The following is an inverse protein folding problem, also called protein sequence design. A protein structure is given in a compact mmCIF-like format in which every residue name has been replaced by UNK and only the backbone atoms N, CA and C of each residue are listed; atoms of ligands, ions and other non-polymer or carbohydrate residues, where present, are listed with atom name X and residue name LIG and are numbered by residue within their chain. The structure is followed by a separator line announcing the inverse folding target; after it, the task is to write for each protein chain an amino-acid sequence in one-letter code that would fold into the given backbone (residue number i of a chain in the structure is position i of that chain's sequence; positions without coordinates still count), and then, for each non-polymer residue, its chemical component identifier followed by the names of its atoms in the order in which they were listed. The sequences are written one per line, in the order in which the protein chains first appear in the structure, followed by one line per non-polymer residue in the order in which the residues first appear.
data_IF_000513168007
#
_entry.id   IF_000513168007
#
_cell.length_a   1.000
_cell.length_b   1.000
_cell.length_c   1.000
_cell.angle_alpha   90.00
_cell.angle_beta   90.00
_cell.angle_gamma   90.00
#
_symmetry.space_group_name_H-M   'P 1'
#
loop_
_entity.id
_entity.type
_entity.pdbx_description
1 polymer ?
#
# COMPACT_ATOMS: atom_id res chain seq x y z
N UNK A 1 -35.81 -27.37 -34.04
CA UNK A 1 -36.04 -25.65 -33.50
C UNK A 1 -35.11 -26.24 -31.88
N UNK A 2 -33.94 -26.41 -32.06
CA UNK A 2 -33.60 -26.72 -30.54
C UNK A 2 -31.65 -26.73 -31.24
N UNK A 3 -30.89 -25.81 -31.44
CA UNK A 3 -29.40 -25.14 -31.69
C UNK A 3 -29.56 -23.60 -31.44
N UNK A 4 -29.88 -22.64 -31.03
CA UNK A 4 -29.64 -21.33 -30.75
C UNK A 4 -29.25 -20.78 -29.50
N UNK A 5 -29.34 -21.61 -28.35
CA UNK A 5 -29.29 -21.23 -27.26
C UNK A 5 -27.75 -21.10 -26.48
N UNK A 6 -26.48 -22.01 -26.83
CA UNK A 6 -25.65 -22.45 -26.66
C UNK A 6 -24.51 -21.46 -26.55
N UNK A 7 -24.88 -20.16 -28.02
CA UNK A 7 -23.78 -19.08 -28.20
C UNK A 7 -23.63 -17.92 -27.68
N UNK A 8 -24.40 -17.84 -26.37
CA UNK A 8 -24.32 -16.44 -25.95
C UNK A 8 -23.94 -16.21 -24.28
N UNK A 9 -23.19 -16.94 -24.37
CA UNK A 9 -22.65 -17.24 -22.97
C UNK A 9 -20.89 -16.98 -22.82
N UNK A 10 -20.16 -16.74 -23.96
CA UNK A 10 -19.02 -16.53 -24.55
C UNK A 10 -18.34 -15.40 -24.47
N UNK A 11 -19.32 -14.25 -24.23
CA UNK A 11 -18.93 -12.64 -24.10
C UNK A 11 -18.64 -12.23 -22.75
N UNK A 12 -18.93 -12.59 -21.89
CA UNK A 12 -18.48 -12.12 -20.55
C UNK A 12 -16.99 -12.27 -20.29
N UNK A 13 -16.66 -11.07 -20.73
CA UNK A 13 -14.98 -10.25 -20.92
C UNK A 13 -13.88 -11.20 -20.32
N UNK A 14 -13.17 -11.36 -20.69
CA UNK A 14 -11.58 -11.40 -19.85
C UNK A 14 -11.70 -10.38 -19.33
N UNK A 15 -11.91 -9.48 -18.06
CA UNK A 15 -11.81 -8.48 -17.63
C UNK A 15 -10.58 -7.72 -17.03
N UNK A 16 -10.18 -7.40 -17.97
CA UNK A 16 -8.50 -6.64 -17.96
C UNK A 16 -8.37 -6.76 -16.40
N UNK A 17 -7.43 -7.56 -16.19
CA UNK A 17 -6.82 -7.16 -15.11
C UNK A 17 -6.07 -5.48 -14.55
N UNK A 18 -7.46 -5.07 -13.64
CA UNK A 18 -7.31 -3.85 -13.30
C UNK A 18 -6.28 -4.25 -12.46
N UNK A 19 -5.32 -2.93 -12.37
CA UNK A 19 -4.06 -2.59 -11.08
C UNK A 19 -4.74 -2.33 -9.89
N UNK A 20 -5.26 -3.77 -9.41
CA UNK A 20 -5.62 -3.47 -7.81
C UNK A 20 -4.79 -3.96 -6.65
N UNK A 21 -4.76 -3.21 -5.91
CA UNK A 21 -3.14 -3.15 -5.02
C UNK A 21 -3.65 -4.45 -4.20
N UNK A 22 -4.81 -4.13 -3.42
CA UNK A 22 -5.02 -4.52 -2.08
C UNK A 22 -5.02 -6.49 -1.93
N UNK A 23 -4.60 -7.01 -0.69
CA UNK A 23 -4.56 -6.78 0.25
C UNK A 23 -2.79 -6.27 -0.21
N UNK A 24 -1.90 -6.36 -0.91
CA UNK A 24 -0.98 -5.83 -1.58
C UNK A 24 -0.49 -4.50 -1.31
N UNK A 25 0.72 -3.88 -1.14
CA UNK A 25 0.95 -2.76 -0.88
C UNK A 25 2.22 -2.49 -2.36
N UNK A 26 2.20 -3.76 -2.86
CA UNK A 26 3.93 -3.49 -4.24
C UNK A 26 2.59 -3.19 -4.98
N UNK A 27 2.74 -2.24 -5.88
CA UNK A 27 2.52 -1.38 -7.38
C UNK A 27 2.40 -1.95 -8.11
N UNK A 28 1.44 -1.97 -9.23
CA UNK A 28 1.57 -2.60 -10.36
C UNK A 28 1.72 -1.61 -11.31
N UNK A 29 2.39 -1.76 -12.42
CA UNK A 29 2.67 -0.75 -13.42
C UNK A 29 1.24 -0.72 -14.31
N UNK A 30 0.49 -1.27 -14.62
CA UNK A 30 -0.53 -1.09 -15.14
C UNK A 30 -1.53 -0.21 -14.17
N UNK A 31 -2.13 0.54 -15.17
CA UNK A 31 -3.37 1.46 -14.54
C UNK A 31 -4.56 1.17 -14.72
N UNK A 32 -5.31 1.96 -13.81
CA UNK A 32 -7.02 1.74 -13.82
C UNK A 32 -7.89 1.66 -15.03
N UNK A 33 -6.88 3.00 -16.05
CA UNK A 33 -7.38 2.99 -17.26
C UNK A 33 -8.48 4.48 -17.48
N UNK A 34 -8.68 5.15 -18.32
CA UNK A 34 -8.99 6.61 -18.50
C UNK A 34 -10.29 6.72 -18.00
N UNK A 35 -10.36 7.08 -17.60
CA UNK A 35 -12.23 7.85 -16.62
C UNK A 35 -12.67 7.25 -15.98
N UNK A 36 -11.75 5.88 -15.35
CA UNK A 36 -12.32 5.39 -14.22
C UNK A 36 -11.85 5.02 -13.25
N UNK A 37 -12.50 5.34 -12.21
CA UNK A 37 -12.28 5.45 -10.47
C UNK A 37 -12.02 3.91 -9.66
N UNK A 38 -10.97 3.65 -9.25
CA UNK A 38 -11.08 3.16 -7.93
C UNK A 38 -11.25 3.79 -6.71
N UNK A 39 -11.61 2.66 -5.69
CA UNK A 39 -12.46 2.37 -4.33
C UNK A 39 -11.60 1.56 -3.42
N UNK A 40 -11.07 1.73 -2.67
CA UNK A 40 -10.34 0.50 -2.28
C UNK A 40 -10.93 1.26 -0.55
N UNK A 41 -11.14 -0.38 0.03
CA UNK A 41 -11.37 -0.14 1.48
C UNK A 41 -11.17 -1.22 2.88
N UNK A 42 -10.61 -0.79 4.01
CA UNK A 42 -10.53 -1.99 5.01
C UNK A 42 -10.40 -1.86 6.03
N UNK A 43 -9.48 -2.65 7.40
CA UNK A 43 -9.49 -2.33 8.31
C UNK A 43 -7.85 -3.46 8.72
N UNK A 44 -7.31 -2.89 9.28
CA UNK A 44 -6.11 -3.66 9.98
C UNK A 44 -5.93 -3.89 11.26
N UNK A 45 -5.22 -4.70 11.70
CA UNK A 45 -4.85 -5.16 12.79
C UNK A 45 -3.81 -5.37 12.74
N UNK A 46 -2.77 -5.04 13.93
CA UNK A 46 -1.43 -5.04 14.34
C UNK A 46 -1.45 -5.67 15.47
N UNK A 47 -0.53 -6.26 15.60
CA UNK A 47 -0.19 -6.74 17.25
C UNK A 47 1.35 -6.45 17.31
N UNK A 48 1.89 -5.87 18.66
CA UNK A 48 2.71 -5.14 19.14
C UNK A 48 3.98 -4.46 17.93
N UNK A 49 2.90 -3.30 17.38
CA UNK A 49 3.45 -2.04 16.83
C UNK A 49 3.83 -1.26 17.11
N UNK A 50 5.52 -1.05 16.73
CA UNK A 50 6.36 0.33 17.08
C UNK A 50 6.88 1.39 16.51
N UNK A 51 6.75 2.14 17.67
CA UNK A 51 6.75 3.56 17.08
C UNK A 51 8.23 3.88 17.83
N UNK A 52 9.35 3.63 17.00
CA UNK A 52 10.73 4.24 17.49
C UNK A 52 11.08 5.58 18.30
N UNK A 53 10.25 6.43 17.39
CA UNK A 53 10.11 7.96 17.53
C UNK A 53 9.68 8.64 18.63
N UNK A 54 8.55 7.86 18.94
CA UNK A 54 7.66 8.40 20.42
C UNK A 54 7.83 7.56 21.15
N UNK A 55 8.41 6.43 20.81
CA UNK A 55 9.01 5.47 22.04
C UNK A 55 7.49 4.50 22.41
N UNK A 56 6.56 4.36 21.81
CA UNK A 56 5.15 3.66 22.29
C UNK A 56 5.44 2.83 21.21
N UNK A 57 4.43 1.56 21.83
CA UNK A 57 4.46 0.29 21.68
C UNK A 57 3.11 -0.45 22.26
N UNK A 58 2.25 -1.81 20.94
CA UNK A 58 1.37 -2.04 21.48
C UNK A 58 0.25 -2.23 20.47
N UNK A 59 -0.99 -2.99 20.51
CA UNK A 59 -1.58 -3.31 19.50
C UNK A 59 -2.81 -1.81 18.67
N UNK A 60 -2.04 -2.37 17.29
CA UNK A 60 -2.76 -0.72 16.54
C UNK A 60 -3.79 -1.71 15.42
N UNK A 61 -4.82 -0.53 15.65
CA UNK A 61 -6.13 -1.01 15.14
C UNK A 61 -6.86 0.30 14.09
N UNK A 62 -6.52 -0.17 12.58
CA UNK A 62 -6.65 0.75 11.91
C UNK A 62 -7.98 1.12 10.56
N UNK A 63 -8.80 1.85 10.65
CA UNK A 63 -10.49 1.80 10.38
C UNK A 63 -10.79 2.97 9.85
N UNK A 64 -11.31 3.26 8.56
CA UNK A 64 -10.99 2.76 7.24
C UNK A 64 -9.64 2.56 7.01
N UNK A 65 -9.20 1.71 6.14
CA UNK A 65 -7.93 2.23 5.58
C UNK A 65 -8.45 2.30 3.87
N UNK A 66 -8.44 3.42 3.57
CA UNK A 66 -9.09 4.15 1.75
C UNK A 66 -8.14 3.94 1.38
N UNK A 67 -8.37 4.00 -0.08
CA UNK A 67 -7.57 4.30 -1.28
C UNK A 67 -8.63 4.66 -2.06
N UNK A 68 -8.07 6.10 -2.91
CA UNK A 68 -8.43 5.98 -4.43
C UNK A 68 -7.70 6.45 -5.03
N UNK A 69 -7.86 5.72 -6.58
CA UNK A 69 -7.44 6.06 -7.81
C UNK A 69 -8.32 6.44 -8.79
N UNK A 70 -7.36 7.24 -9.59
CA UNK A 70 -8.44 8.55 -10.76
C UNK A 70 -7.59 8.00 -11.97
N UNK A 71 -7.85 6.96 -12.65
CA UNK A 71 -7.22 7.33 -13.59
C UNK A 71 -7.42 8.34 -14.78
N UNK A 72 -6.44 9.07 -15.33
CA UNK A 72 -6.72 10.71 -15.85
C UNK A 72 -6.56 10.54 -17.27
N UNK A 73 -5.75 9.34 -17.92
CA UNK A 73 -5.21 8.67 -19.34
C UNK A 73 -5.52 7.08 -19.04
N UNK A 74 -5.51 6.41 -20.38
CA UNK A 74 -5.00 4.90 -20.69
C UNK A 74 -3.73 5.14 -20.12
N UNK A 75 -2.65 5.91 -19.99
CA UNK A 75 -1.35 5.49 -19.31
C UNK A 75 -1.34 6.29 -18.05
N UNK A 76 -1.95 7.10 -17.50
CA UNK A 76 -1.69 8.08 -16.41
C UNK A 76 -2.89 7.64 -14.98
N UNK A 77 -2.53 7.82 -13.89
CA UNK A 77 -3.60 7.59 -12.84
C UNK A 77 -2.89 8.10 -11.58
N UNK A 78 -3.97 9.39 -10.81
CA UNK A 78 -3.75 9.99 -9.62
C UNK A 78 -4.32 8.52 -8.37
N UNK A 79 -3.50 8.70 -7.42
CA UNK A 79 -3.68 8.00 -6.53
C UNK A 79 -3.97 8.79 -4.59
N UNK A 80 -4.89 8.61 -3.91
CA UNK A 80 -5.24 8.93 -2.77
C UNK A 80 -4.80 7.92 -2.07
N UNK A 81 -4.11 7.72 -0.77
CA UNK A 81 -3.59 6.01 -0.65
C UNK A 81 -3.50 6.52 1.17
N UNK A 82 -3.63 5.54 2.32
CA UNK A 82 -3.50 5.72 3.44
C UNK A 82 -4.26 6.90 3.91
N UNK A 83 -5.84 6.95 3.87
CA UNK A 83 -6.64 7.61 4.37
C UNK A 83 -7.40 6.46 5.25
N UNK A 84 -7.12 6.80 6.17
CA UNK A 84 -7.03 5.80 8.17
C UNK A 84 -7.23 6.85 8.87
N UNK A 85 -7.90 6.38 10.19
CA UNK A 85 -7.83 6.78 11.75
C UNK A 85 -7.15 5.34 11.99
N UNK A 86 -6.42 5.84 12.96
CA UNK A 86 -5.16 4.54 13.63
C UNK A 86 -5.59 4.56 15.38
N UNK A 87 -6.16 3.67 15.94
CA UNK A 87 -5.51 3.21 17.05
C UNK A 87 -4.58 2.43 17.91
N UNK A 88 -3.83 3.07 18.80
CA UNK A 88 -2.67 2.45 19.70
C UNK A 88 -3.61 1.89 20.76
N UNK A 89 -3.67 0.59 21.33
CA UNK A 89 -3.47 0.52 22.75
C UNK A 89 -1.77 0.47 23.25
N UNK A 90 -1.93 0.97 24.17
CA UNK A 90 -0.39 1.06 24.72
C UNK A 90 -0.08 0.40 25.52
N UNK A 91 0.59 -1.05 25.18
CA UNK A 91 1.41 -1.64 26.18
C UNK A 91 3.17 -1.44 26.92
N UNK A 92 3.38 -0.26 26.34
CA UNK A 92 4.88 0.34 26.83
C UNK A 92 5.18 1.50 26.24
N UNK A 93 6.27 2.46 26.83
CA UNK A 93 6.15 3.45 26.72
C UNK A 93 8.00 3.66 27.01
N UNK A 94 8.64 4.33 26.14
CA UNK A 94 10.36 3.63 26.13
C UNK A 94 10.50 5.14 25.97
N UNK A 95 11.79 6.12 26.30
CA UNK A 95 12.55 7.32 26.29
C UNK A 95 13.20 7.07 24.40
N UNK A 96 12.31 8.46 23.79
CA UNK A 96 12.91 8.26 22.66
C UNK A 96 12.76 9.94 21.95
N UNK A 97 13.39 10.23 20.60
CA UNK A 97 13.04 11.48 20.20
C UNK A 97 12.54 12.36 20.43
N UNK A 98 10.75 11.57 20.13
CA UNK A 98 9.84 13.17 20.58
C UNK A 98 9.29 12.56 21.41
N UNK A 99 9.08 11.58 22.50
CA UNK A 99 8.73 11.10 23.34
C UNK A 99 8.20 12.25 24.23
N UNK A 100 8.52 13.41 24.67
CA UNK A 100 8.11 14.54 25.43
C UNK A 100 7.39 15.25 24.78
N UNK A 101 7.10 14.97 23.65
CA UNK A 101 6.02 15.85 22.81
C UNK A 101 4.60 15.27 22.59
N UNK A 102 4.59 13.98 23.00
CA UNK A 102 3.42 13.36 23.58
C UNK A 102 2.44 13.58 24.57
N UNK A 103 1.42 13.75 23.99
CA UNK A 103 0.41 14.25 25.31
C UNK A 103 -0.25 13.13 25.45
N UNK A 104 -0.82 12.29 25.00
CA UNK A 104 -1.50 11.13 25.23
C UNK A 104 -0.69 10.14 26.60
N UNK A 105 -1.37 10.31 27.63
CA UNK A 105 -1.43 10.06 29.23
C UNK A 105 -2.10 8.41 29.47
N UNK A 106 -3.27 8.39 28.44
CA UNK A 106 -3.89 7.21 28.91
C UNK A 106 -3.07 5.98 28.34
N UNK A 107 -3.94 4.63 28.14
CA UNK A 107 -3.81 3.12 27.64
C UNK A 107 -3.71 3.37 26.52
N UNK A 108 -4.27 4.50 25.64
CA UNK A 108 -4.63 4.24 24.18
C UNK A 108 -4.23 6.10 24.24
N UNK A 109 -4.15 5.46 22.51
CA UNK A 109 -3.87 7.38 21.55
C UNK A 109 -4.51 6.75 19.65
N UNK A 110 -5.40 7.67 19.66
CA UNK A 110 -5.87 7.71 18.09
C UNK A 110 -4.91 9.09 17.53
N UNK A 111 -5.04 8.96 15.70
CA UNK A 111 -4.99 9.61 15.29
C UNK A 111 -5.28 9.60 13.74
N UNK A 112 -5.43 10.61 12.95
CA UNK A 112 -5.41 10.30 11.40
C UNK A 112 -4.03 9.88 11.05
N UNK A 113 -4.38 8.87 10.04
CA UNK A 113 -3.04 8.57 9.15
C UNK A 113 -2.40 9.81 8.22
N UNK A 114 -1.07 9.22 8.06
CA UNK A 114 0.04 10.95 7.03
C UNK A 114 -1.52 10.08 5.78
N UNK A 115 -1.80 11.22 4.48
CA UNK A 115 -2.46 10.66 3.34
C UNK A 115 -1.22 10.63 2.33
N UNK A 116 -1.09 9.75 1.56
CA UNK A 116 -0.13 9.62 0.37
C UNK A 116 -0.65 10.45 -0.66
N UNK A 117 -0.16 10.92 -1.65
CA UNK A 117 -0.44 11.74 -2.82
C UNK A 117 0.21 11.15 -3.74
N UNK A 118 -0.13 10.51 -4.39
CA UNK A 118 0.42 9.77 -5.79
C UNK A 118 0.01 10.15 -7.57
N UNK A 119 1.13 9.91 -8.20
CA UNK A 119 0.70 9.52 -9.94
C UNK A 119 1.75 8.63 -10.34
N UNK A 120 0.46 7.64 -11.00
CA UNK A 120 1.44 6.58 -11.35
C UNK A 120 1.28 6.49 -12.99
N UNK A 121 2.36 6.68 -13.70
CA UNK A 121 2.46 6.70 -15.25
C UNK A 121 2.88 5.05 -15.68
N UNK A 122 2.03 4.88 -16.64
CA UNK A 122 2.46 3.35 -17.65
C UNK A 122 3.37 3.70 -18.40
N UNK A 123 4.75 3.50 -18.62
CA UNK A 123 5.56 3.57 -19.76
C UNK A 123 5.64 2.25 -20.87
N UNK A 124 4.87 1.66 -20.59
CA UNK A 124 4.81 0.31 -21.44
C UNK A 124 4.19 -0.49 -20.93
N UNK A 125 3.34 -1.05 -21.58
CA UNK A 125 2.56 -2.30 -21.28
C UNK A 125 2.87 -3.66 -21.58
N UNK A 126 2.43 -4.47 -20.66
CA UNK A 126 3.09 -5.91 -20.86
C UNK A 126 2.85 -6.43 -22.83
N UNK A 127 3.92 -7.48 -22.96
CA UNK A 127 3.78 -7.91 -24.06
C UNK A 127 4.43 -9.67 -23.67
N UNK A 128 3.97 -10.55 -25.01
CA UNK A 128 4.26 -11.55 -25.42
C UNK A 128 5.56 -11.85 -24.25
N UNK A 129 6.45 -11.06 -25.37
CA UNK A 129 8.31 -10.88 -24.48
C UNK A 129 8.88 -9.71 -23.71
N UNK A 130 7.87 -8.87 -23.43
CA UNK A 130 7.93 -8.00 -22.22
C UNK A 130 7.49 -7.66 -21.33
N UNK A 131 8.05 -7.64 -20.28
CA UNK A 131 7.46 -6.87 -18.94
C UNK A 131 6.51 -5.32 -19.19
N UNK A 132 5.62 -5.09 -18.44
CA UNK A 132 5.15 -3.88 -18.27
C UNK A 132 6.08 -2.72 -17.04
N UNK A 133 6.36 -1.83 -17.82
CA UNK A 133 6.87 -1.25 -16.94
C UNK A 133 5.78 0.26 -16.60
N UNK A 134 6.22 0.91 -15.22
CA UNK A 134 5.82 1.80 -14.82
C UNK A 134 6.77 3.14 -13.92
N UNK A 135 6.00 4.10 -13.32
CA UNK A 135 6.77 4.97 -12.45
C UNK A 135 5.62 5.54 -11.68
N UNK A 136 6.00 5.79 -10.58
CA UNK A 136 5.40 6.39 -9.71
C UNK A 136 5.85 7.26 -8.43
N UNK A 137 5.56 8.43 -8.56
CA UNK A 137 5.90 9.97 -7.85
C UNK A 137 4.75 9.49 -6.98
N UNK A 138 5.09 10.01 -5.27
CA UNK A 138 4.44 10.06 -4.72
C UNK A 138 4.78 11.13 -3.19
N UNK A 139 3.98 11.70 -2.64
CA UNK A 139 4.14 12.41 -1.51
C UNK A 139 3.33 12.22 -0.09
N UNK A 140 3.72 12.06 0.78
CA UNK A 140 3.52 11.94 2.09
C UNK A 140 2.99 13.25 2.36
N UNK A 141 1.43 13.43 3.18
CA UNK A 141 1.79 14.50 3.96
C UNK A 141 1.40 14.69 5.66
N UNK A 142 1.86 15.80 6.09
CA UNK A 142 1.62 15.38 7.39
C UNK A 142 0.16 15.74 8.14
N UNK A 143 -0.23 14.89 7.75
CA UNK A 143 -1.68 14.94 9.22
C UNK A 143 -1.74 14.05 10.36
N UNK A 144 -0.93 12.99 10.30
CA UNK A 144 -0.76 12.66 11.63
C UNK A 144 0.31 13.34 12.48
N UNK A 145 0.04 14.00 13.90
CA UNK A 145 1.14 14.84 14.90
C UNK A 145 1.74 14.23 15.45
N UNK A 146 2.70 14.78 16.06
CA UNK A 146 3.78 13.96 16.77
C UNK A 146 2.89 13.84 18.13
N UNK A 147 1.72 14.51 18.88
CA UNK A 147 1.36 15.16 19.98
C UNK A 147 0.30 13.20 19.89
N UNK A 148 0.06 12.90 19.32
CA UNK A 148 -0.36 11.13 19.61
C UNK A 148 0.66 10.26 19.90
N UNK A 149 1.90 10.87 19.55
CA UNK A 149 3.02 9.40 19.38
C UNK A 149 2.89 8.98 17.89
N UNK A 150 2.03 8.69 17.07
CA UNK A 150 1.76 8.16 16.03
C UNK A 150 2.12 8.30 14.29
N UNK A 151 2.02 9.83 14.40
CA UNK A 151 2.55 10.74 13.38
C UNK A 151 3.94 11.13 13.61
N UNK A 152 4.27 11.75 12.51
CA UNK A 152 5.74 12.43 12.65
C UNK A 152 6.07 13.60 12.33
N UNK A 153 4.93 14.20 11.99
CA UNK A 153 4.41 15.99 11.27
C UNK A 153 5.63 16.14 10.18
N UNK A 154 5.79 15.09 9.13
CA UNK A 154 6.83 15.59 8.18
C UNK A 154 6.03 15.05 7.19
N UNK A 155 6.78 15.82 6.07
CA UNK A 155 6.38 15.40 4.66
C UNK A 155 7.99 14.75 4.09
N UNK A 156 7.10 13.80 3.26
CA UNK A 156 7.95 12.83 2.73
C UNK A 156 7.81 12.64 1.27
N UNK A 157 8.83 12.77 0.48
CA UNK A 157 8.95 12.17 -1.28
C UNK A 157 9.57 10.62 -1.56
N UNK A 158 8.56 10.04 -2.57
CA UNK A 158 8.65 8.43 -2.96
C UNK A 158 8.68 8.76 -4.79
N UNK A 159 9.87 8.01 -4.90
CA UNK A 159 10.35 8.26 -6.40
C UNK A 159 10.38 6.60 -6.78
N UNK A 160 9.56 5.40 -7.55
CA UNK A 160 9.41 4.22 -7.46
C UNK A 160 9.47 3.90 -9.19
N UNK A 161 10.65 2.69 -9.33
CA UNK A 161 10.23 2.37 -10.55
C UNK A 161 9.41 0.99 -10.59
N UNK A 162 8.57 0.32 -11.54
CA UNK A 162 7.27 -0.30 -11.06
C UNK A 162 7.67 -1.37 -12.58
N UNK A 163 7.83 -2.69 -12.22
CA UNK A 163 7.75 -3.80 -13.11
C UNK A 163 6.56 -5.13 -13.05
N UNK A 164 6.21 -5.19 -13.78
CA UNK A 164 5.46 -6.35 -13.92
C UNK A 164 5.30 -7.14 -14.95
N UNK A 165 5.24 -8.63 -14.74
CA UNK A 165 4.85 -10.04 -15.77
C UNK A 165 3.89 -10.58 -15.67
N UNK A 166 2.95 -10.74 -16.61
CA UNK A 166 2.23 -12.26 -16.36
C UNK A 166 3.01 -13.49 -16.86
N UNK A 167 2.85 -14.79 -16.16
CA UNK A 167 3.43 -15.99 -16.77
C UNK A 167 2.31 -17.03 -16.38
N UNK A 168 1.79 -17.44 -17.52
CA UNK A 168 0.60 -18.79 -17.27
C UNK A 168 -0.86 -17.98 -16.83
N UNK A 169 -0.96 -18.52 -14.96
CA UNK A 169 -1.97 -18.18 -14.42
C UNK A 169 -0.97 -16.99 -12.96
N UNK A 170 0.31 -16.46 -13.11
CA UNK A 170 0.50 -16.24 -12.19
C UNK A 170 1.26 -14.51 -12.43
N UNK A 171 1.07 -13.63 -11.63
CA UNK A 171 1.19 -12.51 -11.71
C UNK A 171 2.59 -12.25 -11.04
N UNK A 172 3.93 -11.57 -11.65
CA UNK A 172 4.62 -11.22 -10.91
C UNK A 172 5.16 -9.72 -10.87
N UNK A 173 5.35 -9.32 -9.67
CA UNK A 173 5.50 -7.51 -9.63
C UNK A 173 6.23 -7.39 -8.86
N UNK A 174 7.65 -6.06 -9.47
CA UNK A 174 8.73 -5.73 -8.54
C UNK A 174 8.63 -4.40 -8.15
N UNK A 175 8.83 -4.08 -7.54
CA UNK A 175 9.08 -2.33 -7.16
C UNK A 175 10.61 -1.96 -7.20
N UNK A 176 11.25 -0.97 -7.40
CA UNK A 176 12.54 0.00 -6.75
C UNK A 176 12.38 1.34 -6.60
N UNK A 177 13.03 1.78 -6.01
CA UNK A 177 12.78 3.40 -5.55
C UNK A 177 13.31 4.24 -4.18
N UNK A 178 13.31 5.15 -4.33
CA UNK A 178 13.97 6.14 -3.51
C UNK A 178 12.61 6.92 -2.60
N UNK A 179 13.17 6.56 -0.98
CA UNK A 179 11.98 7.45 -0.46
C UNK A 179 13.31 8.43 0.32
N UNK A 180 12.71 9.93 0.18
CA UNK A 180 13.67 11.31 0.64
C UNK A 180 12.41 11.25 1.89
N UNK A 181 13.34 10.74 3.22
CA UNK A 181 12.40 11.02 4.04
C UNK A 181 13.03 12.40 5.18
N UNK A 182 12.12 12.96 5.88
CA UNK A 182 12.15 14.08 6.81
C UNK A 182 12.83 13.52 8.33
N UNK A 183 13.94 13.61 8.68
CA UNK A 183 13.93 14.05 10.30
C UNK A 183 13.09 14.88 11.04
N UNK A 184 12.15 14.10 12.18
CA UNK A 184 11.03 14.50 12.48
C UNK A 184 11.56 15.19 13.84
N UNK A 185 12.88 15.19 14.17
CA UNK A 185 13.64 15.28 15.15
C UNK A 185 14.18 17.16 15.02
N UNK A 186 14.69 17.46 13.32
CA UNK A 186 15.55 18.00 12.46
C UNK A 186 15.17 18.57 11.10
N UNK A 187 14.04 19.34 11.01
CA UNK A 187 13.39 20.01 9.79
C UNK A 187 14.46 20.06 8.37
N UNK A 188 15.77 20.58 8.76
CA UNK A 188 16.62 20.64 7.63
C UNK A 188 17.24 19.45 7.76
N UNK A 189 17.24 18.10 8.17
CA UNK A 189 17.98 16.86 7.85
C UNK A 189 16.63 16.14 7.43
N UNK A 190 17.34 15.26 6.23
CA UNK A 190 16.51 14.12 5.56
C UNK A 190 17.49 12.84 5.15
N UNK A 191 16.68 11.82 4.92
CA UNK A 191 17.78 10.54 4.86
C UNK A 191 17.19 10.00 3.71
N UNK A 192 17.78 9.43 2.67
CA UNK A 192 17.74 8.69 1.37
C UNK A 192 17.61 7.26 2.04
N UNK A 193 16.25 6.60 1.68
CA UNK A 193 16.38 4.66 1.68
C UNK A 193 15.82 4.40 0.99
N UNK A 194 16.20 3.45 0.41
CA UNK A 194 16.32 2.31 -0.32
C UNK A 194 14.78 1.86 -0.28
N UNK A 195 13.68 1.91 -1.53
CA UNK A 195 12.42 0.83 -1.38
C UNK A 195 12.44 0.28 -2.34
N UNK A 196 11.83 -0.96 -1.54
CA UNK A 196 11.65 -2.30 -2.36
C UNK A 196 10.49 -2.74 -2.13
N UNK A 197 10.00 -3.93 -3.61
CA UNK A 197 8.72 -4.72 -2.92
C UNK A 197 8.86 -5.92 -4.07
N UNK A 198 8.33 -6.73 -3.84
CA UNK A 198 8.29 -7.89 -5.02
C UNK A 198 6.83 -8.74 -4.05
N UNK A 199 5.95 -9.14 -5.27
CA UNK A 199 4.79 -9.71 -5.07
C UNK A 199 4.50 -10.93 -6.11
N UNK A 200 3.54 -11.60 -5.59
CA UNK A 200 2.71 -12.48 -7.22
C UNK A 200 1.47 -12.69 -6.45
N UNK A 201 0.80 -12.66 -7.53
CA UNK A 201 -0.62 -13.45 -7.40
C UNK A 201 -0.73 -14.20 -8.57
N UNK A 202 -1.35 -15.46 -7.88
CA UNK A 202 -2.38 -16.85 -9.04
C UNK A 202 -3.30 -17.38 -8.66
N UNK A 203 -4.20 -16.93 -9.82
CA UNK A 203 -5.00 -17.14 -9.88
C UNK A 203 -5.55 -18.98 -9.66
N UNK A 204 -6.05 -19.44 -8.92
CA UNK A 204 -6.49 -20.43 -8.00
C UNK A 204 -8.16 -20.92 -9.13
N UNK A 205 -8.46 -20.29 -9.16
CA UNK A 205 -10.15 -20.15 -9.74
C UNK A 205 -10.18 -18.99 -10.57
N UNK A 206 -11.08 -18.99 -11.71
CA UNK A 206 -11.54 -17.36 -12.04
C UNK A 206 -12.20 -16.56 -11.21
N UNK A 207 -12.25 -16.68 -10.06
CA UNK A 207 -12.61 -16.09 -8.99
C UNK A 207 -12.00 -15.38 -7.58
N UNK A 208 -10.72 -16.43 -8.04
CA UNK A 208 -10.27 -16.80 -6.34
C UNK A 208 -8.53 -16.77 -6.63
N UNK A 209 -7.67 -15.78 -5.78
CA UNK A 209 -6.47 -15.72 -6.41
C UNK A 209 -5.42 -15.92 -4.90
N UNK A 210 -4.56 -16.55 -4.78
CA UNK A 210 -3.65 -16.61 -3.76
C UNK A 210 -2.73 -15.43 -3.95
N UNK A 211 -2.54 -14.93 -2.60
CA UNK A 211 -1.59 -13.15 -3.37
C UNK A 211 0.00 -13.59 -1.59
N UNK A 212 0.92 -12.86 -2.36
CA UNK A 212 2.21 -12.64 -1.28
C UNK A 212 2.84 -11.67 -1.96
N UNK A 213 3.39 -11.30 -0.88
CA UNK A 213 4.91 -9.81 -0.86
C UNK A 213 5.30 -9.92 0.34
N UNK A 214 6.57 -9.73 -0.13
CA UNK A 214 7.72 -9.06 0.97
C UNK A 214 8.01 -6.92 0.03
N UNK A 215 7.65 -6.51 1.15
CA UNK A 215 7.84 -4.83 1.00
C UNK A 215 8.41 -4.36 1.97
N UNK A 216 8.90 -3.13 1.78
CA UNK A 216 9.67 -2.50 2.63
C UNK A 216 10.67 -1.52 2.16
N UNK A 217 11.18 -0.33 3.35
CA UNK A 217 12.55 0.07 3.36
C UNK A 217 13.77 -0.08 4.19
N UNK A 218 14.68 -0.14 3.06
CA UNK A 218 16.56 -0.36 3.83
C UNK A 218 17.24 1.15 3.98
N UNK A 219 17.21 1.44 5.05
CA UNK A 219 18.34 2.66 5.51
C UNK A 219 19.52 2.11 4.94
N UNK A 220 19.90 3.14 3.98
CA UNK A 220 21.62 3.42 3.59
C UNK A 220 22.89 3.58 4.41
N UNK A 221 22.26 4.75 5.57
CA UNK A 221 23.01 6.01 5.65
C UNK A 221 24.18 4.76 7.03
N UNK A 222 25.41 4.91 6.31
CA UNK A 222 26.32 4.26 7.18
C UNK A 222 26.53 4.58 8.86
N UNK A 223 26.10 5.56 9.17
CA UNK A 223 25.93 6.31 10.82
C UNK A 223 25.06 5.89 11.24
N UNK A 224 24.41 5.24 10.84
CA UNK A 224 22.73 4.49 11.56
C UNK A 224 21.98 5.60 10.66
N UNK A 225 20.01 5.18 11.46
CA UNK A 225 19.06 5.65 10.59
C UNK A 225 19.16 7.20 11.43
N UNK A 226 18.35 8.18 10.52
CA UNK A 226 17.59 8.89 11.39
C UNK A 226 16.29 8.76 12.06
N UNK A 227 15.99 9.43 13.11
CA UNK A 227 14.58 9.17 13.75
C UNK A 227 13.66 8.72 13.02
N UNK A 228 12.82 7.70 12.78
CA UNK A 228 11.28 8.11 11.65
C UNK A 228 12.05 6.98 10.31
N UNK A 229 13.09 7.21 9.93
CA UNK A 229 13.79 6.54 8.51
C UNK A 229 14.41 4.93 8.76
N UNK A 230 14.38 4.64 10.02
CA UNK A 230 14.57 2.64 10.05
C UNK A 230 14.07 1.91 9.24
N UNK A 231 14.90 0.77 8.68
CA UNK A 231 14.78 0.13 7.72
C UNK A 231 13.32 -0.67 8.68
N UNK A 232 12.49 -0.83 7.30
CA UNK A 232 11.25 -1.89 7.73
C UNK A 232 11.17 -3.20 7.10
N UNK A 233 10.25 -4.00 6.73
CA UNK A 233 9.77 -4.84 6.32
C UNK A 233 8.95 -5.98 6.64
N UNK A 234 7.64 -6.01 5.88
CA UNK A 234 6.62 -6.78 6.36
C UNK A 234 6.10 -7.61 4.89
N UNK A 235 6.49 -9.28 5.53
CA UNK A 235 5.68 -10.01 4.30
C UNK A 235 4.12 -10.02 4.68
N UNK A 236 3.35 -10.20 3.38
CA UNK A 236 2.10 -10.17 3.69
C UNK A 236 2.01 -11.47 2.50
N UNK A 237 0.81 -12.48 2.84
CA UNK A 237 0.24 -14.09 2.25
C UNK A 237 -1.49 -13.41 2.78
N UNK A 238 -1.98 -13.50 1.58
CA UNK A 238 -3.37 -13.31 1.45
C UNK A 238 -4.29 -14.10 0.31
N UNK A 239 -5.62 -13.63 0.24
CA UNK A 239 -6.53 -14.36 -0.37
C UNK A 239 -6.94 -13.29 -1.57
N UNK A 240 -7.62 -12.95 -2.56
CA UNK A 240 -8.53 -12.02 -2.76
C UNK A 240 -9.61 -13.19 -4.00
N UNK A 241 -10.83 -12.51 -3.60
CA UNK A 241 -11.94 -12.92 -4.70
C UNK A 241 -13.05 -11.81 -5.07
N UNK A 242 -13.02 -12.50 -6.67
CA UNK A 242 -13.55 -11.40 -6.98
C UNK A 242 -14.83 -11.36 -7.35
N UNK A 243 -16.21 -10.74 -7.18
CA UNK A 243 -17.43 -11.01 -8.14
C UNK A 243 -17.92 -10.03 -8.63
N UNK A 244 -18.05 -9.92 -9.62
CA UNK A 244 -18.50 -8.70 -10.97
C UNK A 244 -17.58 -7.48 -10.89
N UNK A 245 -17.61 -6.46 -10.53
CA UNK A 245 -16.80 -5.16 -10.38
C UNK A 245 -16.53 -5.18 -8.73
N UNK A 246 -16.55 -5.94 -7.84
CA UNK A 246 -15.97 -5.77 -6.84
C UNK A 246 -15.11 -7.15 -6.52
N UNK A 247 -14.38 -7.05 -5.69
CA UNK A 247 -13.36 -7.61 -5.26
C UNK A 247 -13.20 -7.67 -3.61
N UNK A 248 -13.37 -8.51 -3.00
CA UNK A 248 -13.15 -8.85 -1.33
C UNK A 248 -11.32 -9.57 -1.21
N UNK A 249 -10.98 -9.19 -0.26
CA UNK A 249 -9.65 -9.29 0.39
C UNK A 249 -9.63 -9.71 1.44
N UNK A 250 -8.37 -10.74 1.88
CA UNK A 250 -7.37 -10.90 4.07
C UNK A 250 -6.51 -11.63 3.29
N UNK A 251 -5.57 -10.52 4.23
CA UNK A 251 -4.24 -11.77 4.78
C UNK A 251 -3.50 -11.38 5.86
N UNK A 252 -3.01 -12.16 6.58
CA UNK A 252 -1.47 -12.44 7.53
C UNK A 252 -0.57 -11.14 7.21
N UNK A 253 0.38 -10.54 7.59
CA UNK A 253 1.38 -9.66 7.84
C UNK A 253 2.17 -10.13 8.47
N UNK A 254 3.06 -10.25 8.59
CA UNK A 254 4.32 -10.51 9.41
C UNK A 254 5.60 -9.69 9.34
N UNK A 255 5.84 -8.76 10.24
CA UNK A 255 6.57 -8.31 10.41
C UNK A 255 8.99 -8.61 10.48
N UNK A 256 9.14 -8.43 9.57
CA UNK A 256 10.61 -9.13 9.19
C UNK A 256 12.00 -8.10 10.07
N UNK A 257 11.51 -6.99 10.48
CA UNK A 257 12.47 -6.30 10.98
C UNK A 257 12.15 -6.19 13.18
N UNK A 258 12.60 -5.54 13.75
CA UNK A 258 12.86 -5.05 15.12
C UNK A 258 11.80 -3.62 15.21
N UNK A 259 11.81 -3.16 13.79
CA UNK A 259 11.20 -1.67 14.04
C UNK A 259 9.39 -2.02 13.17
N UNK A 260 9.10 -3.40 12.84
CA UNK A 260 7.57 -3.74 12.50
C UNK A 260 6.69 -4.37 13.31
N UNK A 261 5.63 -4.54 13.11
CA UNK A 261 4.80 -5.32 14.22
C UNK A 261 4.94 -6.52 14.23
N UNK A 262 4.65 -7.27 15.22
CA UNK A 262 4.94 -8.99 15.36
C UNK A 262 4.31 -9.75 14.22
N UNK A 263 3.16 -9.28 14.35
CA UNK A 263 2.09 -9.97 13.35
C UNK A 263 0.96 -9.03 13.46
N UNK A 264 0.19 -8.98 12.03
CA UNK A 264 -1.05 -8.55 11.90
C UNK A 264 -2.24 -9.14 10.87
N UNK A 265 -3.41 -8.53 10.49
CA UNK A 265 -4.39 -9.55 9.72
C UNK A 265 -4.89 -7.97 8.87
N UNK A 266 -5.39 -7.68 8.05
CA UNK A 266 -5.87 -6.94 6.90
C UNK A 266 -7.23 -7.65 5.96
N UNK A 267 -8.18 -7.31 6.25
CA UNK A 267 -9.49 -7.43 5.10
C UNK A 267 -9.94 -6.19 4.48
N UNK A 268 -10.41 -6.53 3.12
CA UNK A 268 -11.23 -5.25 2.48
C UNK A 268 -11.38 -5.67 1.59
N UNK A 269 -11.80 -4.35 0.54
CA UNK A 269 -12.35 -4.83 -0.86
C UNK A 269 -12.26 -3.52 -1.23
N UNK A 270 -11.73 -3.19 -3.10
CA UNK A 270 -11.74 -3.02 -3.93
C UNK A 270 -13.08 -2.93 -4.94
N UNK A 271 -13.31 -1.51 -5.59
CA UNK A 271 -14.34 -1.15 -6.21
C UNK A 271 -13.63 -0.40 -7.63
N UNK A 272 -14.43 -1.04 -8.62
CA UNK A 272 -13.74 0.03 -9.38
C UNK A 272 -14.62 0.04 -11.00
N UNK A 273 -14.93 1.17 -10.67
CA UNK A 273 -16.57 1.67 -11.82
C UNK A 273 -15.80 2.80 -13.25
N UNK A 274 -16.30 3.18 -13.91
CA UNK A 274 -16.18 4.16 -14.80
C UNK A 274 -16.98 5.33 -14.67
N UNK A 275 -16.38 6.52 -14.20
CA UNK A 275 -17.04 7.40 -13.33
C UNK A 275 -17.00 9.34 -14.57
N UNK A 276 -16.37 8.66 -15.15
CA UNK A 276 -16.38 9.94 -16.60
C UNK A 276 -15.58 9.77 -17.97
N UNK A 277 -15.73 10.37 -19.22
CA UNK A 277 -15.25 10.53 -20.39
C UNK A 277 -14.10 11.03 -20.37
N UNK A 278 -12.58 10.61 -21.03
CA UNK A 278 -11.77 11.44 -20.86
C UNK A 278 -11.59 11.65 -22.33
N UNK A 279 -11.77 12.56 -23.47
CA UNK A 279 -11.74 13.33 -24.58
C UNK A 279 -10.39 11.98 -25.50
#
# INVERSE_FOLDING_TARGET
MRIVLASLILLLGAGSAVAQQRPLLTEDPETIGAGRVLVEGGVEFDHDAVYPVSGLRGDLFRVPIAGVSIGVSSIAEVQFDQISFSRLSIDSRRPAPLSDLVTATGSSTTDAEDVIVGTKIRIAGETSSRPAFGFRFATKLPNAGNESGLGLDTTDFFATVLVGKTTQSVRIVGNVGLGILSDPTNGNRQNDVLLYGVSFARAITNAAEIVGEVTGRANTRGAGPLPGTESRSIVRMGLRYTYGGLRGDAALLLGATNNDPGVGFTAGFTYVFTAFQVP
#
